data_IF_371389268839
#
_entry.id   IF_371389268839
#
_cell.length_a   1.000
_cell.length_b   1.000
_cell.length_c   1.000
_cell.angle_alpha   90.00
_cell.angle_beta   90.00
_cell.angle_gamma   90.00
#
_symmetry.space_group_name_H-M   'P 1'
#
loop_
_entity.id
_entity.type
_entity.pdbx_description
1 polymer ?
#
# COMPACT_ATOMS: atom_id res chain seq x y z
N UNK A 1 8.08 -0.94 26.65
CA UNK A 1 7.62 0.13 25.63
C UNK A 1 6.97 -1.10 24.93
N UNK A 2 5.80 -1.45 24.47
CA UNK A 2 5.47 -2.56 23.42
C UNK A 2 5.23 -1.52 21.95
N UNK A 3 6.57 -2.21 21.25
CA UNK A 3 6.44 -1.31 19.87
C UNK A 3 5.26 -2.41 19.21
N UNK A 4 4.23 -2.33 19.37
CA UNK A 4 3.57 -2.63 18.41
C UNK A 4 3.67 -2.50 16.71
N UNK A 5 4.48 -3.45 16.03
CA UNK A 5 5.22 -3.36 14.55
C UNK A 5 3.92 -3.15 14.20
N UNK A 6 2.75 -2.42 14.03
CA UNK A 6 1.55 -2.54 12.56
C UNK A 6 2.15 -2.46 11.39
N UNK A 7 2.85 -3.44 11.01
CA UNK A 7 2.86 -3.90 9.94
C UNK A 7 1.76 -3.22 8.64
N UNK A 8 1.66 -3.08 7.69
CA UNK A 8 0.59 -2.64 6.82
C UNK A 8 0.20 -4.06 6.25
N UNK A 9 -0.80 -4.82 6.94
CA UNK A 9 -1.54 -5.92 6.02
C UNK A 9 -1.61 -5.79 4.80
N UNK A 10 -1.64 -6.65 3.79
CA UNK A 10 -1.92 -6.43 2.31
C UNK A 10 -3.53 -6.15 2.47
N UNK A 11 -3.89 -6.47 2.97
CA UNK A 11 -5.78 -5.75 3.37
C UNK A 11 -6.02 -4.59 3.46
N UNK A 12 -4.90 -4.09 3.73
CA UNK A 12 -4.49 -2.16 4.32
C UNK A 12 -4.85 -1.94 2.68
N UNK A 13 -3.86 -1.93 1.92
CA UNK A 13 -3.60 -1.51 0.46
C UNK A 13 -4.82 -1.55 -0.28
N UNK A 14 -5.04 -2.88 -0.21
CA UNK A 14 -6.13 -3.59 -1.25
C UNK A 14 -7.42 -2.65 -1.00
N UNK A 15 -7.64 -2.07 0.10
CA UNK A 15 -8.99 -1.26 0.85
C UNK A 15 -8.60 -0.22 0.07
N UNK A 16 -7.40 0.37 0.82
CA UNK A 16 -6.94 1.95 0.55
C UNK A 16 -7.12 2.14 -1.35
N UNK A 17 -6.59 1.17 -1.63
CA UNK A 17 -6.22 1.36 -3.77
C UNK A 17 -8.07 1.48 -4.11
N UNK A 18 -8.63 -0.05 -3.67
CA UNK A 18 -10.30 0.18 -3.91
C UNK A 18 -11.01 1.61 -3.87
N UNK A 19 -10.99 1.94 -3.18
CA UNK A 19 -11.35 3.65 -2.38
C UNK A 19 -11.06 4.51 -3.70
N UNK A 20 -9.82 4.85 -3.61
CA UNK A 20 -9.11 5.55 -4.94
C UNK A 20 -9.90 4.64 -6.41
N UNK A 21 -9.96 4.10 -6.91
CA UNK A 21 -10.31 3.51 -8.41
C UNK A 21 -11.69 3.54 -8.10
N UNK A 22 -12.38 3.17 -7.25
CA UNK A 22 -13.92 3.75 -6.69
C UNK A 22 -14.37 5.28 -7.57
N UNK A 23 -13.61 6.04 -7.20
CA UNK A 23 -13.37 7.63 -7.13
C UNK A 23 -13.28 8.08 -8.22
N UNK A 24 -11.88 7.58 -8.52
CA UNK A 24 -10.99 8.21 -10.01
C UNK A 24 -11.29 7.17 -11.16
N UNK A 25 -11.15 6.11 -10.76
CA UNK A 25 -10.71 4.97 -11.91
C UNK A 25 -11.78 3.70 -11.50
N UNK A 26 -12.84 3.72 -12.19
CA UNK A 26 -14.09 2.83 -12.18
C UNK A 26 -13.62 1.61 -12.94
N UNK A 27 -12.99 1.76 -13.78
CA UNK A 27 -12.89 0.73 -14.84
C UNK A 27 -11.11 0.18 -14.04
N UNK A 28 -10.68 0.31 -13.20
CA UNK A 28 -9.95 -0.41 -13.02
C UNK A 28 -10.14 -1.51 -11.56
N UNK A 29 -11.50 -0.77 -10.80
CA UNK A 29 -11.76 -1.55 -9.66
C UNK A 29 -12.23 -3.10 -9.71
N UNK A 30 -12.48 -3.34 -11.07
CA UNK A 30 -12.81 -4.73 -11.28
C UNK A 30 -11.30 -5.61 -11.63
N UNK A 31 -10.48 -4.76 -12.19
CA UNK A 31 -8.96 -5.51 -12.31
C UNK A 31 -8.44 -6.38 -11.04
N UNK A 32 -8.77 -7.36 -10.19
CA UNK A 32 -8.55 -7.80 -9.12
C UNK A 32 -6.81 -8.11 -9.57
N UNK A 33 -6.30 -8.61 -10.37
CA UNK A 33 -5.37 -8.67 -10.27
C UNK A 33 -4.15 -7.56 -10.27
N UNK A 34 -4.73 -6.88 -10.90
CA UNK A 34 -3.86 -5.14 -10.58
C UNK A 34 -3.89 -4.68 -9.03
N UNK A 35 -5.14 -5.15 -9.26
CA UNK A 35 -5.59 -4.15 -7.14
C UNK A 35 -4.47 -5.15 -6.31
N UNK A 36 -4.04 -6.29 -6.26
CA UNK A 36 -3.74 -7.25 -5.44
C UNK A 36 -1.90 -7.39 -5.90
N UNK A 37 -1.52 -6.74 -7.15
CA UNK A 37 -0.35 -6.56 -7.24
C UNK A 37 0.10 -5.54 -6.74
N UNK A 38 -0.60 -4.22 -7.40
CA UNK A 38 -0.34 -2.77 -6.42
C UNK A 38 -0.05 -3.02 -5.03
N UNK A 39 -1.37 -3.66 -4.15
CA UNK A 39 -1.43 -3.93 -2.97
C UNK A 39 -0.37 -4.98 -2.35
N UNK A 40 0.89 -5.76 -3.19
CA UNK A 40 1.58 -6.54 -2.65
C UNK A 40 3.17 -5.93 -2.93
N UNK A 41 2.99 -5.33 -3.83
CA UNK A 41 4.07 -4.11 -4.38
C UNK A 41 4.38 -3.04 -2.83
N UNK A 42 3.02 -2.71 -2.72
CA UNK A 42 3.02 -1.18 -1.68
C UNK A 42 3.49 -1.96 -0.33
N UNK A 43 2.72 -3.22 0.35
CA UNK A 43 2.90 -3.87 1.30
C UNK A 43 4.55 -4.26 1.41
N UNK A 44 5.27 -4.44 0.54
CA UNK A 44 6.88 -5.00 -0.01
C UNK A 44 8.02 -4.22 0.15
N UNK A 45 6.97 -3.15 -0.20
CA UNK A 45 8.16 -1.35 -0.30
C UNK A 45 8.25 -0.81 1.09
N UNK A 46 6.90 -1.22 2.20
CA UNK A 46 6.62 -0.78 3.56
C UNK A 46 7.52 -1.80 4.36
N UNK A 47 7.76 -2.99 3.76
CA UNK A 47 8.78 -3.89 4.83
C UNK A 47 9.93 -2.99 4.27
N UNK A 48 10.60 -2.89 3.09
CA UNK A 48 11.78 -2.83 3.27
C UNK A 48 12.28 -1.43 3.20
N UNK A 49 11.57 -0.51 3.58
CA UNK A 49 11.36 1.06 4.09
C UNK A 49 11.66 0.52 5.52
N UNK A 50 11.16 -0.36 6.28
CA UNK A 50 11.19 -0.55 7.36
C UNK A 50 12.35 -1.29 8.15
N UNK A 51 12.42 -2.16 7.33
CA UNK A 51 13.82 -3.18 7.37
C UNK A 51 14.78 -2.44 7.39
N UNK A 52 15.19 -0.94 6.49
CA UNK A 52 15.88 -0.29 6.32
C UNK A 52 16.44 1.27 7.62
N UNK A 53 15.09 0.52 8.47
CA UNK A 53 15.41 0.95 9.78
C UNK A 53 14.85 3.18 9.78
N UNK A 54 13.65 3.18 8.23
CA UNK A 54 12.82 4.17 8.31
C UNK A 54 11.81 4.74 9.34
N UNK A 55 11.63 5.60 9.77
CA UNK A 55 10.56 5.74 10.79
C UNK A 55 9.07 5.46 9.80
N UNK A 56 8.02 4.73 10.96
CA UNK A 56 6.86 4.63 10.36
C UNK A 56 6.15 5.51 9.14
N UNK A 57 6.58 6.94 9.62
CA UNK A 57 5.28 7.46 8.41
C UNK A 57 5.90 7.78 7.26
N UNK A 58 7.69 7.24 7.13
CA UNK A 58 8.14 7.60 6.46
C UNK A 58 8.39 6.11 5.19
N UNK A 59 8.13 4.92 5.87
CA UNK A 59 7.48 3.85 5.15
C UNK A 59 5.93 4.02 4.57
N UNK A 60 4.92 4.56 5.65
CA UNK A 60 4.01 4.86 4.74
C UNK A 60 3.77 5.58 3.52
N UNK A 61 4.80 6.73 3.65
CA UNK A 61 4.76 7.69 2.64
C UNK A 61 5.41 6.68 1.18
N UNK A 62 6.38 6.16 1.48
CA UNK A 62 7.43 5.09 0.10
C UNK A 62 5.98 4.15 -0.26
N UNK A 63 5.23 3.34 0.65
CA UNK A 63 4.32 2.27 0.17
C UNK A 63 3.25 3.00 -0.47
N UNK A 64 2.72 4.61 0.35
CA UNK A 64 1.74 4.92 -0.61
C UNK A 64 1.79 5.34 -1.98
N UNK A 65 3.14 6.29 -1.97
CA UNK A 65 3.26 6.25 -3.45
C UNK A 65 3.76 5.29 -4.54
N UNK A 66 4.01 4.40 -4.38
CA UNK A 66 4.43 2.62 -4.59
C UNK A 66 2.32 2.60 -4.88
N UNK A 67 1.75 2.53 -3.92
CA UNK A 67 0.38 2.33 -4.30
C UNK A 67 -0.84 3.27 -5.45
N UNK A 68 -0.09 4.32 -5.50
CA UNK A 68 -0.92 6.08 -6.33
C UNK A 68 0.03 5.62 -7.29
N UNK A 69 0.95 5.35 -7.74
CA UNK A 69 1.53 5.52 -8.88
C UNK A 69 1.18 5.26 -10.09
N UNK A 70 0.92 5.92 -11.13
CA UNK A 70 0.41 5.85 -12.39
C UNK A 70 -1.10 5.88 -12.52
N UNK A 71 -1.78 6.35 -11.20
CA UNK A 71 -3.09 6.55 -11.07
C UNK A 71 -3.56 8.01 -11.72
#
# INVERSE_FOLDING_TARGET
MNHQKVQPSLSYYELRLREVLKTSFPNLINNTTFIKERSDLAAHSYQQAFESGLAIPQCNEIANKVLMEGL
#
